data_IF_492378111089
#
_entry.id   IF_492378111089
#
_cell.length_a   1.000
_cell.length_b   1.000
_cell.length_c   1.000
_cell.angle_alpha   90.00
_cell.angle_beta   90.00
_cell.angle_gamma   90.00
#
_symmetry.space_group_name_H-M   'P 1'
#
loop_
_entity.id
_entity.type
_entity.pdbx_description
1 polymer ?
#
# COMPACT_ATOMS: atom_id res chain seq x y z
N UNK A 1 2.37 16.73 10.59
CA UNK A 1 1.87 16.16 8.95
C UNK A 1 0.49 15.55 9.17
N UNK A 2 -0.26 15.98 8.20
CA UNK A 2 -1.47 15.74 7.96
C UNK A 2 -1.86 15.03 6.63
N UNK A 3 -2.39 13.72 7.32
CA UNK A 3 -2.75 12.39 5.51
C UNK A 3 -4.09 13.28 5.57
N UNK A 4 -4.83 12.39 5.31
CA UNK A 4 -6.58 12.90 4.38
C UNK A 4 -7.54 12.68 5.69
N UNK A 5 -8.49 13.72 6.25
CA UNK A 5 -8.72 14.15 6.57
C UNK A 5 -10.45 14.18 6.03
N UNK A 6 -11.69 13.70 6.43
CA UNK A 6 -13.23 13.95 5.53
C UNK A 6 -14.26 12.63 7.03
N UNK A 7 -14.88 13.20 7.66
CA UNK A 7 -16.30 12.51 8.40
C UNK A 7 -17.33 14.05 8.38
N UNK A 8 -18.34 13.46 7.68
CA UNK A 8 -19.87 13.43 8.48
C UNK A 8 -21.22 13.85 7.31
N UNK A 9 -21.78 13.12 7.13
CA UNK A 9 -22.83 13.59 6.63
C UNK A 9 -22.84 13.81 4.67
N UNK A 10 -23.60 12.82 4.12
CA UNK A 10 -24.23 13.39 3.14
C UNK A 10 -23.27 12.94 1.68
N UNK A 11 -23.58 11.56 1.22
CA UNK A 11 -24.14 11.30 0.02
C UNK A 11 -23.42 12.05 -1.49
N UNK A 12 -21.70 12.45 -1.03
CA UNK A 12 -20.94 12.56 -1.86
C UNK A 12 -19.13 11.86 -1.55
N UNK A 13 -19.13 10.55 -1.45
CA UNK A 13 -18.32 9.78 -1.47
C UNK A 13 -17.09 10.40 -2.62
N UNK A 14 -15.74 10.10 -2.79
CA UNK A 14 -15.04 10.26 -4.12
C UNK A 14 -15.23 9.14 -5.14
N UNK A 15 -16.29 9.70 -5.97
CA UNK A 15 -16.71 9.06 -6.67
C UNK A 15 -17.03 9.53 -8.18
N UNK A 16 -16.42 11.05 -8.36
CA UNK A 16 -16.19 11.72 -9.62
C UNK A 16 -14.98 11.25 -10.40
N UNK A 17 -14.19 10.77 -9.89
CA UNK A 17 -13.08 10.28 -10.57
C UNK A 17 -12.73 8.60 -10.79
N UNK A 18 -13.57 7.84 -9.81
CA UNK A 18 -13.28 6.25 -9.86
C UNK A 18 -12.49 6.22 -8.91
N UNK A 19 -11.74 6.46 -7.97
CA UNK A 19 -10.96 5.98 -7.24
C UNK A 19 -11.70 5.34 -6.10
N UNK A 20 -10.76 4.18 -5.63
CA UNK A 20 -11.64 2.98 -4.60
C UNK A 20 -10.95 3.70 -3.45
N UNK A 21 -11.71 3.61 -2.21
CA UNK A 21 -11.10 3.44 -0.87
C UNK A 21 -10.61 2.59 -0.53
N UNK A 22 -9.46 2.29 0.11
CA UNK A 22 -8.90 0.92 0.37
C UNK A 22 -9.09 0.55 2.06
N UNK A 23 -8.67 2.10 2.56
CA UNK A 23 -8.71 2.00 4.16
C UNK A 23 -8.46 3.36 4.15
N UNK A 24 -9.22 3.53 5.24
CA UNK A 24 -9.06 4.71 5.92
C UNK A 24 -8.94 4.78 7.68
N UNK A 25 -8.25 6.30 8.26
CA UNK A 25 -8.26 6.13 10.01
C UNK A 25 -8.80 7.51 9.67
N UNK A 26 -8.05 8.07 11.04
CA UNK A 26 -8.90 9.74 11.33
C UNK A 26 -8.60 10.32 10.69
N UNK A 27 -6.88 10.77 10.36
CA UNK A 27 -6.20 11.27 9.43
C UNK A 27 -5.75 10.41 8.03
N UNK A 28 -6.12 9.27 7.50
CA UNK A 28 -5.29 8.59 6.53
C UNK A 28 -6.35 8.19 5.66
N UNK A 29 -6.08 8.43 3.99
CA UNK A 29 -7.11 7.55 3.44
C UNK A 29 -5.94 6.93 1.85
N UNK A 30 -5.58 5.48 2.34
CA UNK A 30 -5.53 4.40 1.12
C UNK A 30 -6.36 4.63 0.25
N UNK A 31 -6.17 5.04 -0.91
CA UNK A 31 -6.61 5.29 -2.36
C UNK A 31 -6.09 4.36 -3.06
N UNK A 32 -7.24 3.66 -4.04
CA UNK A 32 -6.93 2.66 -5.40
C UNK A 32 -6.88 3.36 -6.47
N UNK A 33 -6.04 3.57 -7.44
CA UNK A 33 -6.19 4.07 -8.71
C UNK A 33 -7.17 3.33 -9.61
N UNK A 34 -7.93 3.74 -10.16
CA UNK A 34 -8.95 3.21 -11.45
C UNK A 34 -8.25 2.43 -12.56
N UNK A 35 -8.79 0.92 -12.21
CA UNK A 35 -8.23 0.30 -13.38
C UNK A 35 -7.69 0.66 -14.93
N UNK A 36 -8.34 1.27 -15.26
CA UNK A 36 -8.28 1.51 -16.65
C UNK A 36 -7.18 2.29 -16.53
N UNK A 37 -6.31 3.09 -16.03
CA UNK A 37 -4.71 4.27 -15.72
C UNK A 37 -4.08 2.54 -15.86
N UNK A 38 -4.00 1.56 -15.70
CA UNK A 38 -3.16 0.78 -15.55
C UNK A 38 -2.87 -0.56 -17.31
N UNK A 39 -4.35 -0.10 -17.92
CA UNK A 39 -4.40 -0.86 -19.28
C UNK A 39 -3.21 -0.99 -19.99
N UNK A 40 -2.48 0.43 -20.38
CA UNK A 40 -1.40 0.18 -21.17
C UNK A 40 -0.12 -0.37 -20.64
N UNK A 41 -0.15 -0.45 -19.33
CA UNK A 41 1.17 -1.40 -18.61
C UNK A 41 0.64 -2.81 -18.70
N UNK A 42 -0.49 -3.16 -18.64
CA UNK A 42 -1.00 -4.72 -18.56
C UNK A 42 -1.10 -4.96 -20.37
N UNK A 43 -1.68 -4.32 -21.39
CA UNK A 43 -1.31 -4.65 -22.68
C UNK A 43 0.31 -4.90 -23.02
N UNK A 44 1.19 -3.67 -22.22
CA UNK A 44 2.86 -4.17 -22.40
C UNK A 44 3.14 -5.45 -21.74
N UNK A 45 2.96 -5.63 -20.75
CA UNK A 45 3.17 -6.70 -20.11
C UNK A 45 2.76 -8.20 -20.28
N UNK A 46 1.26 -8.44 -21.20
CA UNK A 46 0.62 -9.71 -21.61
C UNK A 46 1.84 -10.18 -22.81
N UNK A 47 2.01 -8.57 -24.02
CA UNK A 47 2.59 -8.73 -25.04
C UNK A 47 3.59 -10.35 -24.91
N UNK A 48 3.51 -10.51 -26.34
CA UNK A 48 4.47 -11.86 -26.59
C UNK A 48 5.74 -11.62 -26.16
N UNK A 49 6.68 -10.12 -25.87
CA UNK A 49 8.02 -9.97 -25.64
C UNK A 49 7.52 -9.09 -24.31
N UNK A 50 6.82 -9.25 -23.58
CA UNK A 50 6.31 -8.23 -22.55
C UNK A 50 7.33 -7.71 -21.64
N UNK A 51 7.35 -6.55 -20.67
CA UNK A 51 7.81 -6.15 -20.12
C UNK A 51 8.34 -6.80 -18.87
N UNK A 52 9.10 -6.68 -18.29
CA UNK A 52 9.76 -7.54 -16.48
C UNK A 52 8.87 -7.30 -15.54
N UNK A 53 8.41 -7.68 -14.84
CA UNK A 53 7.07 -7.53 -13.28
C UNK A 53 7.72 -6.61 -12.92
N UNK A 54 9.35 -6.78 -12.53
CA UNK A 54 9.65 -5.12 -11.55
C UNK A 54 9.25 -3.96 -12.36
N UNK A 55 9.73 -4.27 -13.85
CA UNK A 55 9.70 -2.84 -14.69
C UNK A 55 7.82 -2.56 -14.85
N UNK A 56 6.87 -3.55 -14.43
CA UNK A 56 5.49 -3.60 -14.85
C UNK A 56 5.17 -2.73 -13.81
N UNK A 57 5.46 -3.51 -12.67
CA UNK A 57 4.82 -2.96 -11.14
C UNK A 57 5.56 -1.75 -10.92
N UNK A 58 6.71 -1.19 -11.16
CA UNK A 58 7.36 0.06 -11.16
C UNK A 58 6.78 1.49 -12.12
N UNK A 59 6.06 0.75 -13.28
CA UNK A 59 5.07 1.35 -14.08
C UNK A 59 3.61 1.87 -13.35
N UNK A 60 3.36 1.01 -12.95
CA UNK A 60 2.05 0.99 -11.76
C UNK A 60 2.30 1.84 -10.75
N UNK A 61 3.33 1.83 -10.39
CA UNK A 61 3.60 2.67 -8.97
C UNK A 61 3.66 4.49 -9.89
N UNK A 62 4.51 4.55 -10.65
CA UNK A 62 4.63 5.86 -10.93
C UNK A 62 3.27 6.32 -11.33
N UNK A 63 2.76 5.78 -12.40
CA UNK A 63 1.30 5.90 -12.83
C UNK A 63 0.35 6.65 -11.26
N UNK A 64 0.70 5.83 -10.25
CA UNK A 64 -0.48 5.93 -9.26
C UNK A 64 0.37 7.46 -8.46
N UNK A 65 1.37 7.51 -8.32
CA UNK A 65 2.36 8.73 -7.94
C UNK A 65 1.79 9.98 -8.38
N UNK A 66 1.70 9.81 -9.62
CA UNK A 66 1.32 11.06 -10.86
C UNK A 66 -0.45 11.24 -9.99
N UNK A 67 -0.96 10.81 -10.24
CA UNK A 67 -2.43 10.43 -9.60
C UNK A 67 -2.99 11.03 -8.46
N UNK A 68 -1.88 10.44 -7.65
CA UNK A 68 -1.88 10.90 -6.47
C UNK A 68 -1.70 12.68 -5.99
N UNK A 69 -0.83 12.89 -6.91
CA UNK A 69 -0.47 14.51 -7.17
C UNK A 69 -1.09 15.40 -7.25
N UNK A 70 -2.13 14.46 -8.51
CA UNK A 70 -2.78 15.95 -9.17
C UNK A 70 -4.50 15.79 -7.91
N UNK A 71 -4.69 14.89 -7.62
CA UNK A 71 -5.52 14.38 -6.83
C UNK A 71 -6.00 15.22 -5.28
N UNK A 72 -4.45 15.50 -5.17
CA UNK A 72 -4.12 16.10 -3.70
C UNK A 72 -4.36 17.57 -4.22
N UNK A 73 -3.65 17.82 -5.31
CA UNK A 73 -3.90 19.66 -5.84
C UNK A 73 -5.42 19.91 -5.99
N UNK A 74 -5.98 18.91 -6.33
CA UNK A 74 -7.53 19.30 -6.74
C UNK A 74 -8.27 19.34 -5.37
N UNK A 75 -8.29 18.50 -4.56
CA UNK A 75 -8.66 18.48 -3.37
C UNK A 75 -8.42 19.81 -2.47
N UNK A 76 -6.90 19.96 -2.93
CA UNK A 76 -6.57 21.27 -2.26
C UNK A 76 -7.03 22.70 -2.53
N UNK A 77 -7.07 22.88 -3.70
CA UNK A 77 -7.78 23.52 -4.21
C UNK A 77 -9.55 23.82 -3.83
N UNK A 78 -10.47 22.76 -4.32
CA UNK A 78 -11.36 22.64 -3.44
C UNK A 78 -11.33 23.10 -1.79
N UNK A 79 -10.25 22.57 -1.27
CA UNK A 79 -11.07 22.64 0.22
C UNK A 79 -10.51 24.29 0.92
N UNK A 80 -9.64 24.89 -0.09
CA UNK A 80 -9.03 26.58 -0.17
C UNK A 80 -10.51 27.10 -0.62
N UNK A 81 -11.18 27.18 -1.71
CA UNK A 81 -12.68 27.56 -2.12
C UNK A 81 -13.34 27.43 -1.00
N UNK A 82 -14.04 25.69 -0.36
CA UNK A 82 -14.68 25.99 0.65
C UNK A 82 -14.49 26.84 2.03
N UNK A 83 -12.99 26.63 2.15
CA UNK A 83 -12.92 27.21 3.53
C UNK A 83 -12.41 28.87 3.87
N UNK A 84 -12.42 29.23 2.52
CA UNK A 84 -11.82 30.56 2.58
C UNK A 84 -10.63 30.90 2.52
N UNK A 85 -9.68 30.21 3.01
CA UNK A 85 -7.80 29.79 3.27
C UNK A 85 -7.64 28.42 2.94
N UNK A 86 -5.90 28.53 2.90
CA UNK A 86 -5.46 27.53 2.21
C UNK A 86 -4.80 26.91 3.55
N UNK A 87 -5.82 26.92 4.98
CA UNK A 87 -4.81 26.37 6.52
C UNK A 87 -4.60 25.15 6.53
N UNK A 88 -6.38 24.36 6.08
CA UNK A 88 -6.34 23.01 6.17
C UNK A 88 -6.18 22.37 4.79
N UNK A 89 -4.91 21.50 4.27
CA UNK A 89 -4.36 21.01 3.17
C UNK A 89 -4.53 19.40 3.11
N UNK A 90 -4.25 18.90 2.05
CA UNK A 90 -4.21 17.34 1.99
C UNK A 90 -2.40 17.31 1.65
N UNK A 91 -1.77 16.26 2.65
CA UNK A 91 -0.57 16.33 1.77
C UNK A 91 -0.22 14.79 1.12
N UNK A 92 0.34 14.44 -0.07
CA UNK A 92 0.35 13.05 -0.50
C UNK A 92 1.97 12.79 0.74
N UNK A 93 1.86 11.18 0.98
CA UNK A 93 2.92 10.62 1.57
C UNK A 93 3.76 9.97 0.77
N UNK A 94 3.15 8.89 0.26
CA UNK A 94 3.62 7.68 -0.41
C UNK A 94 2.34 6.68 -0.90
N UNK A 95 2.75 6.12 -1.61
CA UNK A 95 2.13 5.16 -2.51
C UNK A 95 2.60 3.89 -1.86
N UNK A 96 1.80 2.81 -0.89
CA UNK A 96 2.55 1.68 -0.29
C UNK A 96 2.09 0.66 -1.41
N UNK A 97 2.98 -0.52 -1.66
CA UNK A 97 2.84 -1.43 -2.74
C UNK A 97 4.23 -2.37 -2.93
N UNK A 98 3.82 -4.00 -2.73
CA UNK A 98 2.66 -4.00 -2.02
C UNK A 98 2.43 -3.91 -0.80
N UNK A 99 1.11 -4.58 -0.58
CA UNK A 99 0.83 -3.40 1.09
C UNK A 99 0.25 -4.77 0.98
N UNK A 100 -0.07 -5.27 2.57
CA UNK A 100 -1.45 -6.16 3.39
C UNK A 100 -1.90 -5.44 4.61
N UNK A 101 -2.92 -5.96 4.03
CA UNK A 101 -4.10 -5.26 5.33
C UNK A 101 -4.54 -6.21 6.19
N UNK A 102 -4.00 -6.34 7.60
CA UNK A 102 -4.49 -7.56 8.37
C UNK A 102 -5.81 -7.41 9.49
N UNK A 103 -5.83 -5.90 9.66
CA UNK A 103 -6.77 -5.42 10.26
C UNK A 103 -6.98 -3.95 10.55
N UNK A 104 -7.97 -3.52 10.91
CA UNK A 104 -7.69 -1.71 11.54
C UNK A 104 -6.77 -1.33 12.14
N UNK A 105 -5.83 -0.48 11.76
CA UNK A 105 -4.43 0.09 11.70
C UNK A 105 -3.21 -0.82 12.05
N UNK A 106 -3.78 -1.91 10.99
CA UNK A 106 -2.41 -3.00 11.34
C UNK A 106 -2.67 -3.68 9.50
N UNK A 107 -1.22 -3.01 9.36
CA UNK A 107 -0.87 -3.04 7.63
C UNK A 107 0.46 -2.95 7.71
N UNK A 108 1.04 -3.47 6.59
CA UNK A 108 2.75 -3.40 6.33
C UNK A 108 2.67 -3.34 4.94
N UNK A 109 3.89 -2.98 3.99
CA UNK A 109 4.23 -2.69 2.64
C UNK A 109 5.49 -2.41 2.66
N UNK A 110 5.57 -2.23 1.30
CA UNK A 110 6.99 -1.36 0.75
C UNK A 110 6.76 0.70 0.10
N UNK A 111 7.14 1.07 0.73
CA UNK A 111 6.63 2.92 0.71
C UNK A 111 7.49 3.12 -0.73
N UNK A 112 6.73 3.81 -1.50
CA UNK A 112 7.03 4.48 -2.80
C UNK A 112 7.16 6.05 -2.54
N UNK A 113 7.85 6.50 -1.90
CA UNK A 113 7.73 8.31 -1.85
C UNK A 113 7.94 9.14 -3.38
N UNK A 114 9.37 8.91 -3.32
CA UNK A 114 9.21 9.71 -4.80
C UNK A 114 9.49 9.43 -6.13
N UNK A 115 10.08 7.68 -5.81
CA UNK A 115 9.95 6.98 -7.16
C UNK A 115 9.97 5.52 -6.73
N UNK A 116 9.60 4.57 -7.43
CA UNK A 116 9.84 2.75 -7.51
C UNK A 116 10.62 2.51 -6.75
N UNK A 117 10.86 1.60 -5.65
CA UNK A 117 12.18 1.18 -5.13
C UNK A 117 11.35 -0.10 -4.26
N UNK A 118 11.54 -1.11 -4.63
CA UNK A 118 11.53 -2.48 -4.04
C UNK A 118 12.41 -3.19 -2.84
N UNK A 119 13.40 -2.15 -3.23
CA UNK A 119 14.37 -2.72 -2.13
C UNK A 119 14.65 -2.20 -0.72
N UNK A 120 13.78 -1.18 -0.51
CA UNK A 120 12.80 -0.52 0.83
C UNK A 120 12.96 -1.25 1.88
N UNK A 121 13.16 -0.44 3.01
CA UNK A 121 12.45 -1.38 4.38
C UNK A 121 10.94 -1.19 4.06
N UNK A 122 10.51 -2.30 4.97
CA UNK A 122 9.15 -2.69 5.17
C UNK A 122 8.30 -1.26 6.03
N UNK A 123 7.44 -0.35 5.31
CA UNK A 123 6.42 -0.36 6.73
C UNK A 123 5.76 -0.96 7.27
N UNK A 124 5.62 -0.91 8.03
CA UNK A 124 4.72 -1.81 9.25
C UNK A 124 3.82 -0.97 10.46
N UNK A 125 3.01 -0.96 10.26
CA UNK A 125 1.80 -0.39 11.17
C UNK A 125 1.06 -1.34 11.91
N UNK A 126 1.25 -1.45 13.78
CA UNK A 126 0.46 -1.76 14.39
C UNK A 126 0.29 -3.36 14.29
N UNK A 127 0.85 -4.47 13.27
CA UNK A 127 0.77 -5.76 13.60
C UNK A 127 1.73 -5.99 14.56
N UNK A 128 1.49 -6.77 14.89
CA UNK A 128 1.60 -7.94 16.41
C UNK A 128 2.83 -7.93 16.79
N UNK A 129 3.69 -8.69 15.33
CA UNK A 129 4.94 -8.99 15.07
C UNK A 129 6.20 -7.90 15.70
N UNK A 130 5.47 -6.71 15.70
CA UNK A 130 6.48 -5.33 16.09
C UNK A 130 5.95 -4.74 17.30
N UNK A 131 5.08 -5.18 17.83
CA UNK A 131 4.71 -5.14 19.51
C UNK A 131 5.60 -5.35 20.61
N UNK A 132 5.96 -5.05 21.90
CA UNK A 132 6.93 -5.25 22.43
C UNK A 132 6.34 -6.42 23.17
N UNK A 133 6.78 -7.31 23.72
CA UNK A 133 6.77 -8.28 24.51
C UNK A 133 6.41 -9.85 23.86
N UNK A 134 6.62 -9.62 22.61
CA UNK A 134 6.45 -11.00 21.85
C UNK A 134 8.30 -11.89 21.85
N UNK A 135 7.66 -13.07 21.72
CA UNK A 135 8.87 -13.69 21.29
C UNK A 135 9.70 -13.51 20.97
N UNK A 136 11.03 -14.03 20.95
CA UNK A 136 11.91 -13.83 20.04
C UNK A 136 11.51 -14.76 18.85
N UNK A 137 11.02 -15.82 18.63
CA UNK A 137 10.74 -16.48 17.11
C UNK A 137 9.40 -16.47 16.84
N UNK A 138 8.20 -15.91 17.46
CA UNK A 138 7.03 -15.17 17.22
C UNK A 138 7.56 -13.80 16.18
N UNK A 139 8.73 -13.14 16.45
CA UNK A 139 9.00 -11.55 15.91
C UNK A 139 9.81 -12.57 14.50
N UNK A 140 10.37 -13.54 14.98
CA UNK A 140 11.43 -14.07 13.80
C UNK A 140 10.20 -14.80 12.66
N UNK A 141 9.31 -15.26 13.00
CA UNK A 141 8.52 -16.00 11.48
C UNK A 141 7.63 -14.72 11.20
N UNK A 142 7.20 -14.30 12.06
CA UNK A 142 5.53 -12.89 11.59
C UNK A 142 7.22 -12.33 10.69
N UNK A 143 8.49 -11.65 11.24
CA UNK A 143 9.27 -11.11 9.92
C UNK A 143 9.50 -11.86 8.75
N UNK A 144 9.87 -13.39 8.60
CA UNK A 144 9.86 -14.12 7.68
C UNK A 144 8.81 -13.71 6.55
N UNK A 145 7.79 -13.64 7.15
CA UNK A 145 6.07 -14.01 6.32
C UNK A 145 6.10 -12.65 5.76
N UNK A 146 6.37 -11.68 6.41
CA UNK A 146 5.97 -10.34 6.26
C UNK A 146 7.52 -10.34 4.99
N UNK A 147 8.72 -10.47 5.31
CA UNK A 147 9.40 -10.33 3.65
C UNK A 147 9.44 -11.01 2.73
N UNK A 148 9.08 -12.59 2.81
CA UNK A 148 8.45 -13.28 2.00
C UNK A 148 7.37 -12.76 0.76
N UNK A 149 6.37 -12.04 1.62
CA UNK A 149 4.87 -11.81 1.03
C UNK A 149 5.81 -10.62 0.17
N UNK A 150 6.50 -9.82 0.42
CA UNK A 150 6.78 -8.66 -0.19
C UNK A 150 7.38 -8.61 -1.78
N UNK A 151 8.57 -9.91 -1.81
CA UNK A 151 8.93 -10.22 -2.60
C UNK A 151 8.66 -10.15 -4.47
N UNK A 152 9.17 -9.65 -5.19
CA UNK A 152 8.45 -9.38 -6.65
C UNK A 152 8.52 -10.56 -7.46
N UNK A 153 9.36 -11.66 -7.08
CA UNK A 153 8.98 -12.88 -7.72
C UNK A 153 7.48 -13.80 -6.87
N UNK A 154 7.25 -13.60 -5.92
CA UNK A 154 6.29 -13.91 -5.12
C UNK A 154 5.12 -14.04 -6.00
N UNK A 155 4.85 -15.74 -6.00
CA UNK A 155 3.48 -16.00 -6.69
C UNK A 155 2.63 -16.52 -5.64
N UNK A 156 2.85 -16.82 -4.56
CA UNK A 156 2.06 -17.71 -3.32
C UNK A 156 1.49 -16.47 -2.66
N UNK A 157 0.14 -17.11 -2.15
CA UNK A 157 -0.80 -16.50 -1.36
C UNK A 157 0.06 -16.30 0.00
N UNK A 158 -0.51 -14.88 0.81
CA UNK A 158 0.00 -15.20 2.07
C UNK A 158 -0.64 -16.06 2.95
N UNK A 159 -1.55 -16.88 2.70
CA UNK A 159 -1.89 -17.81 3.48
C UNK A 159 -0.90 -19.23 3.42
N UNK A 160 -0.52 -19.79 1.90
CA UNK A 160 0.66 -20.24 1.85
C UNK A 160 1.98 -20.17 2.13
N UNK A 161 2.16 -18.91 2.51
CA UNK A 161 3.28 -18.05 2.91
C UNK A 161 3.62 -18.35 4.59
N UNK A 162 2.36 -18.00 5.44
CA UNK A 162 2.34 -18.70 6.92
C UNK A 162 2.44 -19.99 6.72
N UNK A 163 1.72 -20.83 6.46
CA UNK A 163 1.64 -22.10 6.40
C UNK A 163 3.21 -22.97 6.20
N UNK A 164 3.83 -22.23 4.86
CA UNK A 164 5.20 -22.71 4.75
C UNK A 164 6.08 -22.59 6.11
N UNK A 165 6.31 -21.39 6.03
CA UNK A 165 7.04 -20.70 7.90
C UNK A 165 7.03 -21.30 8.77
N UNK A 166 5.52 -21.62 9.06
CA UNK A 166 4.99 -22.78 10.12
C UNK A 166 5.87 -23.97 10.10
N UNK A 167 5.23 -24.36 8.50
CA UNK A 167 5.58 -25.97 8.33
C UNK A 167 7.96 -25.81 8.90
N UNK A 168 8.67 -24.67 8.45
CA UNK A 168 10.18 -24.78 8.38
C UNK A 168 10.05 -24.60 10.05
N UNK A 169 9.30 -24.01 10.32
CA UNK A 169 10.03 -23.67 12.44
C UNK A 169 9.68 -24.89 12.77
N UNK A 170 8.53 -26.13 12.16
CA UNK A 170 8.42 -27.00 13.60
C UNK A 170 9.48 -28.28 12.86
N UNK A 171 9.81 -27.97 11.40
CA UNK A 171 10.80 -28.98 11.59
C UNK A 171 12.07 -28.62 11.80
N UNK A 172 12.55 -27.47 11.81
CA UNK A 172 13.54 -27.23 13.00
C UNK A 172 13.95 -27.54 13.96
N UNK A 173 12.72 -27.62 14.91
CA UNK A 173 12.54 -27.69 16.50
C UNK A 173 12.60 -29.59 16.45
N UNK A 174 12.52 -30.24 15.55
CA UNK A 174 12.85 -31.41 15.10
C UNK A 174 13.98 -31.95 15.20
N UNK A 175 15.15 -31.17 14.58
CA UNK A 175 16.56 -31.67 14.12
C UNK A 175 17.76 -30.91 15.19
#
# INVERSE_FOLDING_TARGET
MNSFYGTAGDSKSPSSYGFRIKYGDTDSLYLVCPEERFQRCDEAYDSGNGISKEEYWSRMVEISMVKMEKLRDEVNDFLKEDNGSPYLKMAYEEVLFPVVFTGKKKYYGIPHESKPNFNKKLFIQGVEVVKWGQSKHFRGMGKKVMEESMRLDNTRTLHQIVENVLKETINDIHR
#
